data_IF_149593745458
#
_entry.id   IF_149593745458
#
_cell.length_a   1.000
_cell.length_b   1.000
_cell.length_c   1.000
_cell.angle_alpha   90.00
_cell.angle_beta   90.00
_cell.angle_gamma   90.00
#
_symmetry.space_group_name_H-M   'P 1'
#
loop_
_entity.id
_entity.type
_entity.pdbx_description
1 polymer ?
#
# COMPACT_ATOMS: atom_id res chain seq x y z
N UNK A 1 -7.25 -14.62 -15.31
CA UNK A 1 -6.51 -14.00 -13.62
C UNK A 1 -6.94 -12.72 -14.12
N UNK A 2 -7.03 -11.85 -12.58
CA UNK A 2 -6.85 -10.60 -12.24
C UNK A 2 -5.69 -10.55 -11.10
N UNK A 3 -4.88 -9.83 -11.25
CA UNK A 3 -3.62 -9.23 -10.31
C UNK A 3 -4.04 -7.96 -9.42
N UNK A 4 -4.31 -7.92 -8.33
CA UNK A 4 -4.87 -6.79 -7.40
C UNK A 4 -3.29 -6.55 -6.39
N UNK A 5 -2.88 -5.24 -7.30
CA UNK A 5 -1.67 -4.44 -6.40
C UNK A 5 -2.11 -4.20 -4.63
N UNK A 6 -1.24 -4.18 -3.89
CA UNK A 6 -1.79 -3.94 -2.58
C UNK A 6 -1.22 -2.83 -1.99
N UNK A 7 -1.98 -1.78 -1.61
CA UNK A 7 -0.96 -0.48 -0.39
C UNK A 7 -1.77 -0.75 0.90
N UNK A 8 -0.27 -1.29 1.67
CA UNK A 8 -0.75 -0.83 3.24
C UNK A 8 -0.58 0.31 3.67
N UNK A 9 -1.66 1.19 4.29
CA UNK A 9 -1.20 2.82 4.59
C UNK A 9 -1.37 2.86 6.30
N UNK A 10 -0.50 3.38 6.81
CA UNK A 10 -0.17 4.00 8.00
C UNK A 10 0.42 5.28 8.24
N UNK A 11 -0.30 5.77 8.93
CA UNK A 11 0.09 7.39 9.48
C UNK A 11 -0.30 8.20 8.30
N UNK A 12 -0.69 8.11 7.00
CA UNK A 12 -1.27 8.84 5.72
C UNK A 12 -0.05 8.02 5.03
N UNK A 13 1.34 7.22 5.42
CA UNK A 13 2.04 6.88 4.36
C UNK A 13 1.68 5.10 3.55
N UNK A 14 2.51 4.95 2.80
CA UNK A 14 2.49 3.30 2.26
C UNK A 14 3.63 2.91 3.29
N UNK A 15 3.24 1.93 3.79
CA UNK A 15 4.03 0.96 4.91
C UNK A 15 4.05 -0.71 4.14
N UNK A 16 4.85 -1.64 4.58
CA UNK A 16 4.71 -2.94 4.89
C UNK A 16 5.32 -3.72 5.91
N UNK A 17 4.24 -4.37 7.14
CA UNK A 17 4.98 -5.01 7.89
C UNK A 17 5.59 -6.14 8.03
N UNK A 18 6.61 -6.63 8.62
CA UNK A 18 7.14 -7.67 8.41
C UNK A 18 6.16 -8.84 9.40
N UNK A 19 5.70 -10.04 8.56
CA UNK A 19 4.66 -10.77 9.07
C UNK A 19 4.02 -10.07 9.97
N UNK A 20 3.04 -9.06 9.66
CA UNK A 20 2.35 -8.04 10.59
C UNK A 20 2.61 -7.47 11.74
N UNK A 21 4.15 -7.36 12.06
CA UNK A 21 4.19 -6.84 13.33
C UNK A 21 4.59 -5.44 13.11
N UNK A 22 3.60 -4.58 13.53
CA UNK A 22 3.91 -2.90 14.23
C UNK A 22 5.56 -1.95 13.87
N UNK A 23 5.69 -3.18 15.24
CA UNK A 23 7.24 -2.13 15.50
C UNK A 23 8.11 -2.73 14.09
N UNK A 24 7.95 -3.88 13.01
CA UNK A 24 8.93 -4.05 11.81
C UNK A 24 8.13 -3.23 10.39
N UNK A 25 8.04 -1.98 10.35
CA UNK A 25 7.18 -1.66 9.85
C UNK A 25 8.80 -0.99 8.33
N UNK A 26 8.73 -1.05 7.32
CA UNK A 26 8.87 -0.84 6.38
C UNK A 26 8.27 0.55 5.49
N UNK A 27 8.78 1.86 5.33
CA UNK A 27 7.96 3.24 4.88
C UNK A 27 8.51 2.88 3.00
N UNK A 28 7.49 2.86 2.43
CA UNK A 28 8.02 2.70 0.39
C UNK A 28 7.83 4.48 0.42
N UNK A 29 6.51 4.72 0.61
CA UNK A 29 6.28 6.15 0.26
C UNK A 29 5.52 7.14 0.99
N UNK A 30 5.84 8.15 1.07
CA UNK A 30 4.98 9.23 1.96
C UNK A 30 3.71 9.51 1.40
N UNK A 31 3.46 9.70 0.08
CA UNK A 31 2.33 9.97 -0.68
C UNK A 31 1.45 8.80 -1.76
N UNK A 32 0.67 8.21 -0.97
CA UNK A 32 -0.24 7.09 -0.71
C UNK A 32 -1.13 7.35 -2.49
N UNK A 33 -1.23 8.17 -2.76
CA UNK A 33 -2.05 8.74 -4.37
C UNK A 33 -1.16 8.58 -5.53
N UNK A 34 0.22 8.75 -5.23
CA UNK A 34 1.48 8.70 -5.94
C UNK A 34 1.48 7.20 -6.57
N UNK A 35 1.23 6.48 -5.05
CA UNK A 35 1.39 5.14 -5.28
C UNK A 35 0.76 4.53 -5.89
N UNK A 36 -0.83 4.95 -5.62
CA UNK A 36 -2.12 4.33 -6.03
C UNK A 36 -1.98 5.15 -7.43
N UNK A 37 -1.88 6.20 -8.06
CA UNK A 37 -1.71 6.65 -9.60
C UNK A 37 -0.73 5.57 -10.33
N UNK A 38 0.51 5.08 -9.62
CA UNK A 38 1.43 4.48 -10.91
C UNK A 38 0.97 2.88 -11.13
N UNK A 39 0.46 2.43 -9.54
CA UNK A 39 -0.49 1.49 -10.45
C UNK A 39 -1.72 1.06 -11.14
N UNK A 40 -2.17 2.39 -11.51
CA UNK A 40 -3.06 2.56 -12.28
C UNK A 40 -2.60 2.90 -13.83
N UNK A 41 -1.54 3.84 -13.84
CA UNK A 41 -0.71 3.56 -15.26
C UNK A 41 0.22 2.75 -15.49
N UNK A 42 0.40 1.40 -14.65
CA UNK A 42 0.89 -0.02 -14.81
C UNK A 42 -0.09 -0.76 -15.49
N UNK A 43 -1.81 -0.24 -15.49
CA UNK A 43 -2.31 -1.08 -15.87
C UNK A 43 -3.83 -1.58 -15.08
N UNK A 44 -3.20 -1.67 -13.86
CA UNK A 44 -4.38 -2.21 -12.40
C UNK A 44 -5.55 -1.56 -12.43
N UNK A 45 -6.71 -2.52 -13.04
CA UNK A 45 -8.53 -2.25 -12.49
C UNK A 45 -8.49 -2.31 -11.35
N UNK A 46 -7.85 -2.98 -10.10
CA UNK A 46 -8.09 -2.80 -9.01
C UNK A 46 -7.00 -2.76 -7.95
N UNK A 47 -7.61 -1.83 -6.92
CA UNK A 47 -6.59 -1.87 -6.05
C UNK A 47 -6.99 -2.15 -4.49
N UNK A 48 -5.71 -2.73 -3.57
CA UNK A 48 -6.75 -3.80 -2.67
C UNK A 48 -5.67 -2.97 -1.38
N UNK A 49 -6.86 -1.89 -0.36
CA UNK A 49 -5.80 -0.64 -0.04
C UNK A 49 -6.01 -1.21 1.84
N UNK A 50 -5.45 -1.51 2.65
CA UNK A 50 -5.39 -1.97 3.63
C UNK A 50 -5.31 -0.70 4.88
N UNK A 51 -6.24 -0.24 5.56
CA UNK A 51 -5.49 1.10 6.50
C UNK A 51 -5.33 0.16 8.03
N UNK A 52 -4.05 0.42 8.25
CA UNK A 52 -3.19 -0.51 9.63
C UNK A 52 -3.26 0.38 10.68
N UNK A 53 -3.98 1.63 10.48
CA UNK A 53 -3.87 2.64 12.05
C UNK A 53 -5.50 1.97 12.42
N UNK A 54 -6.32 1.54 12.12
CA UNK A 54 -7.84 1.13 13.15
C UNK A 54 -8.47 1.74 13.11
#
# INVERSE_FOLDING_TARGET
>A
MIVIPAIDLKDGRCVRLCQGRMQEETVYSQDPAEVARRWEDEGAQLLHVVDLNG
#
